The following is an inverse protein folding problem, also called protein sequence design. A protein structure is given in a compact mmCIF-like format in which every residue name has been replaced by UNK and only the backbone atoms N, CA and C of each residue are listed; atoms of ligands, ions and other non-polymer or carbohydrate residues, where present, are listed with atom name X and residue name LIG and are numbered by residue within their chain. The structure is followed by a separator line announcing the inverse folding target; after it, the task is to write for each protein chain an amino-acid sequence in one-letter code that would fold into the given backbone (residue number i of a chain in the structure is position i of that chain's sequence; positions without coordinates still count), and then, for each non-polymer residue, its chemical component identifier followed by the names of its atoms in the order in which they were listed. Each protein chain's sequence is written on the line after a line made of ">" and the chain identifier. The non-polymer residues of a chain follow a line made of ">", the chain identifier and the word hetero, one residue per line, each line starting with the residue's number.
data_IF_620013978530
#
_entry.id   IF_620013978530
#
_cell.length_a   1.000
_cell.length_b   1.000
_cell.length_c   1.000
_cell.angle_alpha   90.00
_cell.angle_beta   90.00
_cell.angle_gamma   90.00
#
_symmetry.space_group_name_H-M   'P 1'
#
loop_
_entity.id
_entity.type
_entity.pdbx_description
1 polymer ?
#
# COMPACT_ATOMS: atom_id res chain seq x y z
N UNK A 1 3.37 13.22 -8.04
CA UNK A 1 3.78 12.31 -7.73
C UNK A 1 3.50 11.27 -6.53
N UNK A 2 3.16 10.05 -6.48
CA UNK A 2 2.34 9.44 -5.06
C UNK A 2 4.09 9.40 -4.45
N UNK A 3 3.92 10.13 -3.33
CA UNK A 3 5.66 10.39 -2.75
C UNK A 3 5.83 9.11 -2.72
N UNK A 4 7.15 8.74 -2.23
CA UNK A 4 8.12 7.81 -2.15
C UNK A 4 7.22 6.79 -0.47
N UNK A 5 6.74 8.32 -0.04
CA UNK A 5 5.94 7.79 1.24
C UNK A 5 4.66 6.76 1.10
N UNK A 6 4.51 6.36 -0.33
CA UNK A 6 2.78 5.38 -0.71
C UNK A 6 3.53 3.90 -0.41
N UNK A 7 5.11 3.56 -0.70
CA UNK A 7 5.21 2.56 -0.97
C UNK A 7 6.06 2.55 -0.20
N UNK A 8 6.62 1.27 0.73
CA UNK A 8 7.91 0.84 1.18
C UNK A 8 8.34 -0.73 0.08
N UNK A 9 9.09 -0.58 -0.90
CA UNK A 9 9.19 -1.65 -1.71
C UNK A 9 10.12 -2.47 -1.03
N UNK A 10 10.94 -2.40 -0.53
CA UNK A 10 12.34 -3.44 0.25
C UNK A 10 11.00 -4.14 1.11
N UNK A 11 9.38 -3.90 2.17
CA UNK A 11 8.63 -4.56 2.46
C UNK A 11 7.57 -5.43 1.96
N UNK A 12 7.29 -4.35 0.54
CA UNK A 12 6.35 -4.46 -0.22
C UNK A 12 4.95 -3.98 0.29
N UNK A 13 4.99 -3.27 0.94
CA UNK A 13 4.01 -2.35 1.89
C UNK A 13 3.66 -0.99 1.27
N UNK A 14 2.08 -0.58 1.76
CA UNK A 14 2.23 0.78 1.21
C UNK A 14 0.86 1.43 2.70
N UNK A 15 1.40 2.22 2.83
CA UNK A 15 0.55 2.92 3.85
C UNK A 15 -0.31 4.25 3.08
N UNK A 16 -1.64 3.81 3.30
CA UNK A 16 -2.41 4.03 3.57
C UNK A 16 -3.45 4.91 4.71
N UNK A 17 -3.55 6.40 4.84
CA UNK A 17 -3.58 6.72 5.99
C UNK A 17 -3.08 8.15 5.83
N UNK A 18 -3.67 8.66 6.36
CA UNK A 18 -3.62 10.51 6.65
C UNK A 18 -3.73 10.46 8.52
N UNK A 19 -2.21 11.86 8.71
CA UNK A 19 -2.54 12.25 10.15
C UNK A 19 -1.02 12.34 10.65
N UNK A 20 -0.19 11.85 9.97
CA UNK A 20 1.07 12.00 10.46
C UNK A 20 1.78 13.52 9.89
N UNK A 21 2.44 13.66 11.04
CA UNK A 21 2.81 15.32 10.97
C UNK A 21 4.10 15.39 9.66
N UNK A 22 4.67 14.13 9.45
CA UNK A 22 5.49 14.21 8.66
C UNK A 22 5.79 13.10 7.94
N UNK A 23 6.47 12.78 6.62
CA UNK A 23 7.03 11.34 6.05
C UNK A 23 7.74 10.54 7.03
N UNK A 24 8.52 11.04 7.36
CA UNK A 24 9.68 10.22 8.66
C UNK A 24 8.59 9.38 9.85
N UNK A 25 7.66 10.19 9.84
CA UNK A 25 7.07 9.33 11.19
C UNK A 25 5.84 8.39 10.84
N UNK A 26 5.34 8.29 9.51
CA UNK A 26 4.85 7.62 8.86
C UNK A 26 5.25 5.96 8.62
N UNK A 27 6.51 6.35 7.91
CA UNK A 27 7.69 5.04 7.64
C UNK A 27 8.35 4.32 9.39
N UNK A 28 8.46 5.49 10.04
CA UNK A 28 8.69 5.00 11.37
C UNK A 28 7.47 3.86 11.87
N UNK A 29 6.42 4.97 11.89
CA UNK A 29 5.31 3.39 12.44
C UNK A 29 4.39 2.80 11.26
N UNK A 30 4.86 2.37 10.04
CA UNK A 30 4.93 1.27 9.41
C UNK A 30 5.54 0.46 10.01
N UNK A 31 7.32 0.43 9.79
CA UNK A 31 8.19 -0.20 10.57
C UNK A 31 7.67 -0.63 11.33
N UNK A 32 7.61 -0.13 12.38
CA UNK A 32 6.72 -0.31 14.06
C UNK A 32 6.18 -1.54 13.70
N UNK A 33 4.85 -1.37 13.08
CA UNK A 33 3.67 -2.02 12.55
C UNK A 33 3.81 -3.38 11.89
N UNK A 34 5.10 -3.12 11.30
CA UNK A 34 5.78 -4.28 10.07
C UNK A 34 6.74 -5.83 10.80
N UNK A 35 7.43 -5.00 12.11
CA UNK A 35 8.18 -5.51 12.79
C UNK A 35 7.25 -6.24 14.34
N UNK A 36 6.25 -5.77 13.83
CA UNK A 36 5.25 -6.55 15.72
C UNK A 36 4.42 -7.66 14.59
N UNK A 37 5.17 -8.83 15.72
CA UNK A 37 4.18 -10.16 15.56
C UNK A 37 3.21 -9.69 15.99
N UNK A 38 2.51 -8.85 17.03
CA UNK A 38 1.17 -9.23 17.64
C UNK A 38 0.02 -8.50 16.65
N UNK A 39 0.97 -8.28 15.47
CA UNK A 39 -0.07 -7.43 14.91
C UNK A 39 -1.23 -7.90 14.15
N UNK A 40 -2.65 -8.13 14.40
CA UNK A 40 -3.91 -9.23 13.62
C UNK A 40 -3.77 -8.31 12.06
N UNK A 41 -3.36 -9.23 10.89
CA UNK A 41 -3.34 -8.65 10.08
C UNK A 41 -4.83 -9.78 9.20
N UNK A 42 -5.31 -8.22 8.89
CA UNK A 42 -6.56 -9.13 8.16
C UNK A 42 -6.49 -9.43 6.82
N UNK A 43 -7.27 -10.92 6.15
CA UNK A 43 -7.52 -11.20 4.96
C UNK A 43 -8.20 -10.69 3.82
N UNK A 44 -7.13 -10.11 2.80
CA UNK A 44 -8.16 -9.02 2.06
C UNK A 44 -7.89 -9.65 0.49
N UNK A 45 -7.81 -11.12 0.71
CA UNK A 45 -7.90 -11.80 -0.37
C UNK A 45 -6.81 -12.14 -0.96
N UNK A 46 -6.35 -12.22 -2.35
CA UNK A 46 -5.33 -12.76 -3.37
C UNK A 46 -5.62 -12.27 -4.65
N UNK A 47 -4.61 -11.67 -4.87
CA UNK A 47 -4.24 -10.97 -6.13
C UNK A 47 -2.95 -11.90 -7.06
N UNK A 48 -3.22 -11.50 -8.61
CA UNK A 48 -2.24 -12.94 -9.38
C UNK A 48 -1.86 -11.65 -10.75
N UNK A 49 -0.16 -11.47 -10.53
CA UNK A 49 0.44 -10.17 -11.27
C UNK A 49 1.03 -11.73 -12.31
N UNK A 50 1.38 -10.86 -13.89
CA UNK A 50 2.30 -11.51 -14.78
C UNK A 50 3.71 -10.71 -14.82
N UNK A 51 3.70 -9.66 -13.92
CA UNK A 51 4.89 -9.43 -13.32
C UNK A 51 5.01 -7.71 -12.63
N UNK A 52 5.47 -6.67 -13.01
CA UNK A 52 6.26 -5.16 -12.38
C UNK A 52 4.51 -5.03 -12.21
N UNK A 53 4.00 -4.03 -11.15
CA UNK A 53 3.26 -3.71 -10.65
C UNK A 53 3.34 -2.34 -11.21
N UNK A 54 1.79 -1.60 -10.96
CA UNK A 54 1.82 0.10 -10.55
C UNK A 54 1.28 0.29 -9.59
N UNK A 55 1.42 1.08 -8.84
CA UNK A 55 0.79 1.40 -7.63
C UNK A 55 0.04 3.31 -8.00
N UNK A 56 -1.18 3.09 -8.06
CA UNK A 56 -1.65 4.15 -8.40
C UNK A 56 -2.64 4.63 -7.01
N UNK A 57 -2.63 6.28 -7.39
CA UNK A 57 -3.41 6.34 -6.27
C UNK A 57 -4.58 6.77 -7.43
N UNK A 58 -5.85 6.07 -6.63
CA UNK A 58 -7.54 6.03 -7.49
C UNK A 58 -8.43 6.61 -6.90
N UNK A 59 -9.18 7.58 -6.77
CA UNK A 59 -10.22 8.05 -6.31
C UNK A 59 -11.61 7.22 -7.16
N UNK A 60 -11.59 6.38 -7.72
CA UNK A 60 -12.45 5.20 -8.11
C UNK A 60 -11.95 4.00 -8.02
N UNK A 61 -12.35 2.69 -7.22
CA UNK A 61 -12.58 1.51 -7.02
C UNK A 61 -11.88 0.61 -8.74
N UNK A 62 -10.52 0.94 -8.90
CA UNK A 62 -9.55 -0.24 -10.13
C UNK A 62 -10.13 -0.24 -11.52
N UNK A 63 -9.79 0.84 -11.85
CA UNK A 63 -10.41 1.28 -13.07
C UNK A 63 -9.17 0.83 -14.15
N UNK A 64 -9.24 1.02 -15.63
CA UNK A 64 -7.85 0.55 -16.14
C UNK A 64 -6.45 1.74 -16.29
N UNK A 65 -5.71 1.05 -16.08
CA UNK A 65 -4.65 2.36 -15.67
C UNK A 65 -4.15 3.67 -16.40
N UNK A 66 -5.41 3.74 -17.33
CA UNK A 66 -4.85 5.07 -18.32
C UNK A 66 -6.32 6.21 -18.49
N UNK A 67 -7.17 5.65 -17.44
CA UNK A 67 -8.34 6.61 -17.14
C UNK A 67 -8.54 7.57 -16.79
N UNK A 68 -8.39 8.74 -17.32
CA UNK A 68 -8.08 10.54 -16.53
C UNK A 68 -9.26 9.89 -15.27
N UNK A 69 -9.26 11.00 -14.68
CA UNK A 69 -10.17 11.14 -13.65
C UNK A 69 -11.83 12.22 -14.50
N UNK A 70 -12.96 11.63 -13.84
CA UNK A 70 -13.64 12.67 -13.97
C UNK A 70 -13.84 14.16 -13.78
N UNK A 71 -13.15 14.94 -14.00
CA UNK A 71 -12.34 16.20 -14.05
C UNK A 71 -11.33 16.46 -14.78
N UNK A 72 -10.27 15.84 -15.36
CA UNK A 72 -9.25 16.33 -15.89
C UNK A 72 -7.97 15.62 -14.80
N UNK A 73 -6.95 15.60 -15.64
CA UNK A 73 -5.30 15.06 -14.43
C UNK A 73 -5.27 13.52 -14.59
N UNK A 74 -4.16 12.92 -15.05
CA UNK A 74 -3.61 11.50 -14.78
C UNK A 74 -3.62 11.32 -13.18
N UNK A 75 -4.05 9.99 -12.84
CA UNK A 75 -3.83 9.37 -11.34
C UNK A 75 -2.28 9.19 -11.86
N UNK A 76 -1.55 9.55 -10.20
CA UNK A 76 -0.40 9.36 -10.01
C UNK A 76 -0.11 7.95 -10.06
N UNK A 77 1.20 7.49 -10.82
CA UNK A 77 1.74 5.93 -10.42
C UNK A 77 3.12 5.83 -10.22
N UNK A 78 3.48 4.96 -9.50
CA UNK A 78 4.72 4.63 -9.05
C UNK A 78 4.79 3.15 -9.31
N UNK A 79 5.76 3.22 -10.19
CA UNK A 79 6.03 1.22 -10.45
C UNK A 79 6.62 0.53 -9.04
N UNK A 80 6.00 -0.65 -9.06
CA UNK A 80 6.21 -1.78 -8.05
C UNK A 80 6.94 -3.21 -8.46
N UNK A 81 8.55 -3.23 -7.87
CA UNK A 81 9.01 -4.60 -8.74
C UNK A 81 8.47 -5.14 -7.49
N UNK A 82 7.61 -6.12 -8.27
CA UNK A 82 7.20 -7.57 -7.98
C UNK A 82 7.45 -8.63 -9.04
N UNK A 83 7.84 -9.81 -8.76
CA UNK A 83 8.11 -10.97 -10.01
C UNK A 83 6.68 -11.56 -9.90
N UNK A 84 6.14 -11.78 -11.30
CA UNK A 84 5.09 -13.30 -11.33
C UNK A 84 4.66 -13.31 -10.76
N UNK A 85 3.24 -13.75 -10.56
CA UNK A 85 3.32 -14.72 -9.18
C UNK A 85 2.21 -14.80 -8.48
N UNK A 86 1.34 -15.33 -7.35
CA UNK A 86 0.41 -15.08 -6.47
C UNK A 86 0.86 -14.55 -5.07
N UNK A 87 -0.15 -13.70 -4.85
CA UNK A 87 0.00 -13.09 -4.15
C UNK A 87 -1.00 -12.69 -2.85
N UNK A 88 -0.76 -13.28 -1.19
CA UNK A 88 -2.15 -12.81 -0.72
C UNK A 88 -2.01 -11.45 -0.33
N UNK A 89 -2.86 -10.79 -0.20
CA UNK A 89 -3.46 -9.18 0.48
C UNK A 89 -4.02 -9.25 1.80
N UNK A 90 -2.58 -9.05 2.49
CA UNK A 90 -2.90 -8.34 3.68
C UNK A 90 -3.25 -7.10 4.07
N UNK A 91 -4.17 -6.72 5.61
CA UNK A 91 -4.32 -5.36 5.65
C UNK A 91 -4.66 -5.40 6.79
N UNK A 92 -4.02 -4.22 7.42
CA UNK A 92 -4.12 -3.43 8.81
C UNK A 92 -4.71 -1.99 8.47
N UNK A 93 -5.40 -1.98 10.13
CA UNK A 93 -5.15 -0.40 10.61
C UNK A 93 -5.27 -0.56 11.87
N UNK A 94 -3.90 0.03 11.98
CA UNK A 94 -3.83 0.80 13.29
C UNK A 94 -3.27 1.80 13.88
N UNK A 95 -3.70 2.18 14.99
CA UNK A 95 -3.57 3.47 15.77
C UNK A 95 -1.97 3.87 15.41
N UNK A 96 -0.99 4.82 15.49
CA UNK A 96 0.13 5.04 15.38
C UNK A 96 -0.12 6.76 16.76
N UNK A 97 -0.29 6.63 17.44
CA UNK A 97 -0.60 7.69 18.84
C UNK A 97 -2.06 7.93 18.37
N UNK A 98 -2.11 9.10 19.05
CA UNK A 98 -3.46 9.63 19.55
C UNK A 98 -4.42 10.44 18.54
N UNK A 99 -3.70 11.06 17.74
CA UNK A 99 -3.95 11.00 16.23
C UNK A 99 -4.41 10.71 14.86
N UNK A 100 -2.85 10.14 14.78
CA UNK A 100 -2.85 9.05 13.81
C UNK A 100 -3.12 7.87 13.62
N UNK A 101 -4.05 7.59 12.67
CA UNK A 101 -4.42 6.32 11.90
C UNK A 101 -3.98 6.10 10.50
N UNK A 102 -3.00 4.63 10.71
CA UNK A 102 -2.19 4.21 9.68
C UNK A 102 -3.05 3.32 9.04
N UNK A 103 -3.34 3.24 7.54
CA UNK A 103 -3.97 1.96 7.48
C UNK A 103 -2.33 1.25 6.04
N UNK A 104 -2.37 -0.02 6.71
CA UNK A 104 -0.77 -0.73 5.84
C UNK A 104 -1.39 -2.07 4.66
N UNK A 105 -1.56 -1.98 3.42
CA UNK A 105 -1.44 -3.01 2.82
C UNK A 105 0.08 -3.66 2.52
N UNK A 106 0.22 -5.00 2.82
CA UNK A 106 1.31 -5.37 2.53
C UNK A 106 0.78 -6.76 1.25
N UNK A 107 1.62 -7.64 0.50
CA UNK A 107 1.91 -8.29 -0.43
C UNK A 107 2.32 -9.58 0.09
N UNK A 108 2.25 -10.61 0.50
CA UNK A 108 2.68 -12.00 1.05
C UNK A 108 2.80 -12.38 -0.15
N UNK A 109 3.97 -13.61 -0.83
CA UNK A 109 3.41 -14.51 -1.27
C UNK A 109 2.46 -15.45 -1.09
N UNK A 110 1.76 -15.85 -1.77
CA UNK A 110 0.80 -17.08 -1.73
C UNK A 110 1.24 -18.19 -1.49
N UNK A 111 0.91 -19.75 -0.58
CA UNK A 111 1.58 -20.62 -0.50
C UNK A 111 0.45 -21.03 -1.74
N UNK A 112 1.48 -22.05 -2.74
CA UNK A 112 1.12 -22.26 -4.05
C UNK A 112 -0.43 -23.39 -4.10
#
# INVERSE_FOLDING_TARGET
>A
MPARTCCLPAHRAFPSGGGADSEAELVAAAEAVLADPAVGWEASGTWRTDGPAVLMDSAEAGGLPAVGYPGGGMPEQAPVPLPPGRWAVRAVQARAGDRTSLGLVRLVPAAS
#
